data_IF_435251724270
#
_entry.id   IF_435251724270
#
_cell.length_a   1.000
_cell.length_b   1.000
_cell.length_c   1.000
_cell.angle_alpha   90.00
_cell.angle_beta   90.00
_cell.angle_gamma   90.00
#
_symmetry.space_group_name_H-M   'P 1'
#
loop_
_entity.id
_entity.type
_entity.pdbx_description
1 polymer ?
#
# COMPACT_ATOMS: atom_id res chain seq x y z
N UNK A 1 9.79 15.72 -0.42
CA UNK A 1 8.56 16.30 -0.79
C UNK A 1 7.37 15.27 -0.96
N UNK A 2 6.13 15.45 -0.04
CA UNK A 2 5.16 14.80 -0.48
C UNK A 2 4.75 14.80 -1.91
N UNK A 3 4.38 13.56 -2.26
CA UNK A 3 3.60 13.41 -3.73
C UNK A 3 2.20 14.41 -3.99
N UNK A 4 2.46 14.83 -5.11
CA UNK A 4 1.54 15.70 -5.88
C UNK A 4 0.82 14.72 -6.72
N UNK A 5 -0.68 15.17 -7.10
CA UNK A 5 -1.77 14.56 -7.79
C UNK A 5 -1.20 15.58 -8.90
N UNK A 6 -0.24 14.74 -9.74
CA UNK A 6 -0.22 15.80 -10.85
C UNK A 6 0.25 14.72 -11.91
N UNK A 7 0.59 15.57 -13.44
CA UNK A 7 0.70 14.93 -14.33
C UNK A 7 2.34 14.17 -14.80
N UNK A 8 2.26 12.77 -15.16
CA UNK A 8 3.68 11.93 -14.92
C UNK A 8 4.34 12.64 -15.97
N UNK A 9 3.96 13.72 -17.18
CA UNK A 9 4.99 14.03 -18.00
C UNK A 9 5.33 15.19 -17.35
N UNK A 10 3.95 16.28 -17.71
CA UNK A 10 4.25 17.44 -17.20
C UNK A 10 4.76 18.34 -16.02
N UNK A 11 4.62 16.74 -15.14
CA UNK A 11 4.46 17.29 -13.92
C UNK A 11 3.49 18.47 -13.05
N UNK A 12 3.50 18.90 -11.86
CA UNK A 12 2.95 20.11 -11.36
C UNK A 12 2.20 21.48 -12.26
N UNK A 13 1.09 21.62 -12.61
CA UNK A 13 1.54 22.80 -13.73
C UNK A 13 0.21 23.82 -12.87
N UNK A 14 0.49 25.33 -12.64
CA UNK A 14 -0.54 26.49 -12.76
C UNK A 14 -1.32 25.77 -13.06
N UNK A 15 -3.02 26.42 -12.73
CA UNK A 15 -4.02 26.15 -13.17
C UNK A 15 -4.43 24.84 -13.76
N UNK A 16 -3.70 24.06 -13.67
CA UNK A 16 -4.02 22.35 -14.15
C UNK A 16 -4.38 21.75 -12.45
N UNK A 17 -6.26 21.89 -12.53
CA UNK A 17 -6.31 20.81 -10.99
C UNK A 17 -6.34 19.78 -11.16
N UNK A 18 -5.86 18.86 -9.78
CA UNK A 18 -5.89 17.17 -10.08
C UNK A 18 -6.86 16.64 -10.38
N UNK A 19 -8.20 16.95 -10.20
CA UNK A 19 -9.30 16.63 -10.38
C UNK A 19 -9.93 16.55 -12.17
N UNK A 20 -9.19 17.72 -12.74
CA UNK A 20 -9.08 17.54 -14.11
C UNK A 20 -7.80 16.81 -14.83
N UNK A 21 -7.45 15.73 -14.32
CA UNK A 21 -6.66 15.11 -14.82
C UNK A 21 -7.05 13.34 -14.65
N UNK A 22 -6.52 12.89 -15.95
CA UNK A 22 -6.81 11.10 -16.27
C UNK A 22 -6.00 10.34 -15.96
N UNK A 23 -6.71 9.34 -14.76
CA UNK A 23 -6.69 8.37 -14.49
C UNK A 23 -6.28 7.14 -16.05
N UNK A 24 -4.90 6.58 -16.05
CA UNK A 24 -4.99 5.34 -16.55
C UNK A 24 -5.95 4.37 -16.09
N UNK A 25 -7.09 4.65 -17.19
CA UNK A 25 -8.15 3.21 -17.12
C UNK A 25 -7.90 1.70 -16.88
N UNK A 26 -6.82 1.51 -16.81
CA UNK A 26 -5.97 0.00 -16.28
C UNK A 26 -5.65 0.09 -15.21
N UNK A 27 -4.76 0.76 -14.59
CA UNK A 27 -4.20 0.41 -13.57
C UNK A 27 -4.75 1.50 -12.71
N UNK A 28 -5.54 2.40 -12.72
CA UNK A 28 -5.74 3.68 -12.02
C UNK A 28 -5.11 4.38 -11.01
N UNK A 29 -3.25 3.98 -11.55
CA UNK A 29 -2.66 4.95 -10.51
C UNK A 29 -1.53 5.40 -10.82
N UNK A 30 -1.89 6.40 -12.22
CA UNK A 30 -1.31 6.98 -12.77
C UNK A 30 -2.03 8.23 -13.38
N UNK A 31 -1.81 9.69 -13.38
CA UNK A 31 -2.78 10.51 -13.92
C UNK A 31 -1.78 11.16 -15.39
N UNK A 32 -2.52 11.64 -16.38
CA UNK A 32 -2.13 12.53 -16.98
C UNK A 32 -3.23 13.88 -17.78
N UNK A 33 -2.59 14.56 -18.62
CA UNK A 33 -3.22 15.72 -18.89
C UNK A 33 -4.31 15.23 -20.26
N UNK A 34 -4.22 14.17 -20.55
CA UNK A 34 -4.92 13.70 -21.53
C UNK A 34 -4.59 12.56 -22.52
N UNK A 35 -4.94 12.33 -23.55
CA UNK A 35 -4.35 10.84 -24.69
C UNK A 35 -3.30 10.79 -25.10
N UNK A 36 -2.89 12.41 -25.49
CA UNK A 36 -1.41 12.72 -26.00
C UNK A 36 -0.61 12.43 -24.84
N UNK A 37 -0.32 12.77 -23.30
CA UNK A 37 0.67 12.42 -22.40
C UNK A 37 0.73 11.38 -22.03
N UNK A 38 -0.91 10.63 -22.02
CA UNK A 38 -1.13 9.16 -21.63
C UNK A 38 -0.37 8.29 -22.92
N UNK A 39 -0.01 8.74 -24.18
CA UNK A 39 0.68 7.84 -24.87
C UNK A 39 2.10 7.58 -24.49
N UNK A 40 2.47 9.43 -24.48
CA UNK A 40 3.83 9.37 -24.04
C UNK A 40 4.26 8.82 -22.99
N UNK A 41 3.84 8.71 -22.06
CA UNK A 41 4.04 7.85 -20.79
C UNK A 41 3.57 6.61 -20.65
N UNK A 42 2.70 5.78 -21.54
CA UNK A 42 2.41 4.51 -21.82
C UNK A 42 3.74 3.77 -21.64
N UNK A 43 4.42 3.77 -22.64
CA UNK A 43 5.68 2.68 -22.25
C UNK A 43 6.33 3.06 -21.17
N UNK A 44 6.68 3.82 -20.78
CA UNK A 44 7.37 3.83 -18.53
C UNK A 44 6.34 3.40 -18.09
N UNK A 45 5.11 3.35 -18.09
CA UNK A 45 4.68 2.15 -16.93
C UNK A 45 4.03 1.12 -17.49
N UNK A 46 4.35 0.88 -18.44
CA UNK A 46 3.69 -0.26 -19.09
C UNK A 46 3.43 -1.67 -18.59
N UNK A 47 4.96 -1.76 -17.82
CA UNK A 47 5.47 -3.22 -17.09
C UNK A 47 4.16 -2.99 -15.72
N UNK A 48 4.56 -2.15 -15.26
CA UNK A 48 3.89 -1.36 -13.74
C UNK A 48 2.34 -1.85 -13.98
N UNK A 49 1.48 -1.03 -14.98
CA UNK A 49 0.11 -1.24 -15.05
C UNK A 49 -0.41 -2.56 -15.46
N UNK A 50 0.49 -3.26 -16.29
CA UNK A 50 0.22 -5.08 -16.54
C UNK A 50 -0.03 -5.97 -14.96
N UNK A 51 0.81 -5.48 -14.22
CA UNK A 51 1.42 -6.12 -13.00
C UNK A 51 0.14 -5.97 -12.23
N UNK A 52 -0.10 -4.25 -11.72
CA UNK A 52 -1.41 -3.70 -11.47
C UNK A 52 -2.91 -4.34 -11.31
N UNK A 53 -2.93 -4.51 -13.02
CA UNK A 53 -3.77 -5.11 -13.01
C UNK A 53 -4.37 -6.67 -12.74
N UNK A 54 -3.07 -7.43 -13.50
CA UNK A 54 -3.13 -8.36 -12.66
C UNK A 54 -3.40 -8.89 -11.51
N UNK A 55 -2.64 -7.95 -10.78
CA UNK A 55 -2.58 -8.20 -8.95
C UNK A 55 -4.22 -7.96 -8.41
N UNK A 56 -4.66 -6.69 -9.09
CA UNK A 56 -6.25 -6.63 -8.81
C UNK A 56 -7.26 -7.27 -8.75
N UNK A 57 -7.34 -8.32 -10.37
CA UNK A 57 -7.78 -9.16 -11.06
C UNK A 57 -7.95 -10.11 -10.32
N UNK A 58 -6.81 -11.11 -9.60
CA UNK A 58 -6.69 -11.59 -8.78
C UNK A 58 -7.17 -11.91 -7.10
N UNK A 59 -6.86 -10.05 -6.61
CA UNK A 59 -7.47 -10.41 -5.76
C UNK A 59 -9.09 -9.88 -5.17
N UNK A 60 -9.42 -9.57 -6.56
CA UNK A 60 -10.53 -9.55 -6.70
C UNK A 60 -11.50 -11.07 -6.29
N UNK A 61 -10.84 -11.51 -7.71
CA UNK A 61 -11.30 -13.40 -7.17
C UNK A 61 -11.10 -13.66 -6.33
N UNK A 62 -10.11 -13.74 -5.54
CA UNK A 62 -9.45 -14.33 -4.51
C UNK A 62 -10.61 -13.56 -2.92
N UNK A 63 -11.27 -12.27 -3.30
CA UNK A 63 -12.60 -11.80 -2.54
C UNK A 63 -13.96 -12.36 -2.56
N UNK A 64 -14.12 -13.01 -4.12
CA UNK A 64 -15.11 -13.53 -4.34
C UNK A 64 -15.78 -15.32 -3.90
N UNK A 65 -14.52 -15.77 -3.58
CA UNK A 65 -14.21 -16.88 -3.10
C UNK A 65 -14.24 -16.64 -1.47
N UNK A 66 -13.59 -16.11 -1.17
CA UNK A 66 -13.99 -15.42 0.27
C UNK A 66 -15.80 -15.13 0.73
N UNK A 67 -15.98 -14.85 -0.14
CA UNK A 67 -17.42 -14.20 -0.04
C UNK A 67 -18.30 -14.81 -0.26
N UNK A 68 -18.06 -16.13 -0.91
CA UNK A 68 -19.13 -16.91 -1.63
C UNK A 68 -19.11 -18.63 -1.14
N UNK A 69 -18.04 -18.44 -0.33
CA UNK A 69 -17.12 -19.98 0.42
C UNK A 69 -18.56 -20.74 1.21
N UNK A 70 -18.67 -21.46 0.37
CA UNK A 70 -19.72 -22.48 1.22
C UNK A 70 -18.65 -23.22 2.72
N UNK A 71 -20.06 -23.17 3.30
CA UNK A 71 -19.09 -23.03 4.98
C UNK A 71 -19.28 -24.73 5.26
N UNK A 72 -17.80 -24.94 5.53
CA UNK A 72 -17.63 -26.21 5.87
C UNK A 72 -16.49 -26.06 7.43
N UNK A 73 -15.69 -27.24 8.21
CA UNK A 73 -15.60 -27.18 9.55
C UNK A 73 -13.93 -26.40 9.94
N UNK A 74 -14.04 -25.87 8.71
CA UNK A 74 -12.50 -25.20 8.57
C UNK A 74 -12.86 -23.60 7.66
N UNK A 75 -14.01 -23.44 7.24
CA UNK A 75 -14.43 -22.54 6.30
C UNK A 75 -15.32 -21.69 6.82
N UNK A 76 -15.69 -20.48 7.11
CA UNK A 76 -16.93 -19.88 7.42
C UNK A 76 -17.01 -19.22 6.03
N UNK A 77 -18.59 -19.11 6.43
CA UNK A 77 -19.33 -18.29 5.16
C UNK A 77 -19.30 -17.27 5.03
N UNK A 78 -19.12 -16.47 3.70
CA UNK A 78 -18.48 -15.32 3.77
C UNK A 78 -17.75 -14.27 4.99
N UNK A 79 -15.96 -15.10 5.20
CA UNK A 79 -15.72 -14.36 6.26
C UNK A 79 -15.44 -13.16 6.86
N UNK A 80 -15.39 -12.28 5.36
CA UNK A 80 -15.75 -10.92 6.04
C UNK A 80 -16.21 -10.06 6.82
N UNK A 81 -17.89 -10.87 6.74
CA UNK A 81 -18.58 -10.46 8.18
C UNK A 81 -18.56 -10.81 9.53
N UNK A 82 -18.20 -11.86 9.68
CA UNK A 82 -18.22 -13.09 10.72
C UNK A 82 -16.57 -12.96 11.62
N UNK A 83 -15.41 -12.56 10.69
CA UNK A 83 -14.16 -13.09 10.97
C UNK A 83 -13.21 -11.85 10.56
N UNK A 84 -13.71 -10.53 10.50
CA UNK A 84 -13.01 -9.41 10.44
C UNK A 84 -12.01 -8.85 11.77
N UNK A 85 -10.83 -8.80 11.36
CA UNK A 85 -9.74 -8.85 11.92
C UNK A 85 -8.30 -10.36 12.74
N UNK A 86 -9.27 -11.31 12.10
CA UNK A 86 -9.05 -12.45 12.13
C UNK A 86 -8.98 -13.16 11.60
N UNK A 87 -8.65 -12.36 9.91
CA UNK A 87 -8.37 -13.13 8.88
C UNK A 87 -7.37 -14.49 8.96
N UNK A 88 -6.05 -14.20 9.52
CA UNK A 88 -5.21 -14.95 9.24
C UNK A 88 -5.38 -16.58 9.78
N UNK A 89 -6.40 -16.48 10.49
CA UNK A 89 -6.60 -17.44 11.38
C UNK A 89 -7.00 -18.91 10.63
N UNK A 90 -8.03 -18.49 9.42
CA UNK A 90 -8.66 -19.03 8.52
C UNK A 90 -8.13 -18.98 7.29
N UNK A 91 -7.58 -19.85 7.28
CA UNK A 91 -6.68 -20.91 6.18
C UNK A 91 -7.19 -20.06 4.43
N UNK A 92 -8.79 -20.11 4.68
CA UNK A 92 -9.17 -20.12 3.23
C UNK A 92 -9.25 -18.30 2.74
N UNK A 93 -8.64 -17.55 3.93
CA UNK A 93 -9.07 -16.20 3.48
C UNK A 93 -7.42 -15.64 3.25
N UNK A 94 -6.37 -16.72 3.20
CA UNK A 94 -5.20 -16.51 3.32
C UNK A 94 -4.12 -15.71 1.66
N UNK A 95 -4.73 -16.80 1.06
CA UNK A 95 -4.79 -16.23 -0.62
C UNK A 95 -5.31 -14.76 -0.76
N UNK A 96 -6.72 -14.53 0.13
CA UNK A 96 -6.92 -12.96 -0.16
C UNK A 96 -5.85 -12.09 0.26
N UNK A 97 -5.63 -12.17 1.39
CA UNK A 97 -4.64 -11.43 2.36
C UNK A 97 -3.11 -11.21 1.58
N UNK A 98 -2.72 -12.04 0.80
CA UNK A 98 -1.45 -12.57 0.49
C UNK A 98 -1.55 -11.64 -1.14
N UNK A 99 -2.53 -11.77 -1.72
CA UNK A 99 -2.93 -10.94 -3.06
C UNK A 99 -3.33 -9.19 -3.10
N UNK A 100 -3.53 -9.10 -1.85
CA UNK A 100 -4.17 -7.49 -1.00
C UNK A 100 -2.11 -6.85 -1.21
N UNK A 101 -1.29 -7.84 -0.31
CA UNK A 101 0.09 -7.19 -0.17
C UNK A 101 0.82 -7.34 -1.59
N UNK A 102 0.58 -8.12 -2.79
CA UNK A 102 0.67 -8.16 -4.10
C UNK A 102 0.36 -7.15 -4.54
N UNK A 103 -0.91 -6.71 -4.68
CA UNK A 103 -1.44 -5.47 -5.21
C UNK A 103 -0.73 -4.18 -4.33
N UNK A 104 -0.60 -4.09 -2.99
CA UNK A 104 0.15 -3.42 -2.18
C UNK A 104 1.75 -2.79 -2.75
N UNK A 105 2.42 -3.93 -2.98
CA UNK A 105 3.35 -3.84 -3.19
C UNK A 105 3.63 -2.87 -4.77
N UNK A 106 2.59 -3.62 -5.75
CA UNK A 106 2.61 -3.07 -6.76
C UNK A 106 2.25 -1.37 -7.38
N UNK A 107 1.69 -0.94 -6.41
CA UNK A 107 1.19 0.26 -6.15
C UNK A 107 2.34 0.87 -5.93
N UNK A 108 2.80 0.43 -4.78
CA UNK A 108 4.03 1.38 -3.88
C UNK A 108 5.26 1.69 -4.86
N UNK A 109 5.41 0.69 -5.90
CA UNK A 109 6.70 0.90 -6.70
C UNK A 109 6.13 2.20 -7.88
N UNK A 110 4.88 2.55 -8.13
CA UNK A 110 4.23 3.75 -8.58
C UNK A 110 4.70 4.95 -7.76
N UNK A 111 5.65 6.18 -8.38
CA UNK A 111 5.69 7.25 -7.57
C UNK A 111 4.45 8.40 -7.90
N UNK A 112 3.72 7.93 -8.13
CA UNK A 112 2.43 8.97 -7.90
C UNK A 112 1.44 9.05 -6.40
N UNK A 113 0.38 10.23 -6.27
CA UNK A 113 -0.28 10.28 -5.24
C UNK A 113 -1.23 8.88 -5.41
N UNK A 114 -1.61 8.84 -6.42
CA UNK A 114 -2.69 7.99 -6.43
C UNK A 114 -2.82 6.39 -6.31
N UNK A 115 -1.37 6.24 -6.75
CA UNK A 115 -1.39 4.56 -6.40
C UNK A 115 -0.93 4.59 -4.94
N UNK A 116 -0.05 5.76 -4.50
CA UNK A 116 0.25 5.47 -2.80
C UNK A 116 -1.07 5.41 -1.90
N UNK A 117 -1.95 6.39 -2.02
CA UNK A 117 -3.19 6.61 -1.75
C UNK A 117 -4.23 5.56 -1.54
N UNK A 118 -4.40 4.56 -2.51
CA UNK A 118 -4.67 3.16 -3.18
C UNK A 118 -3.74 2.33 -2.15
N UNK A 119 -2.51 1.74 -2.28
CA UNK A 119 -1.86 1.45 -1.70
C UNK A 119 -1.68 1.28 0.17
N UNK A 120 -2.07 2.59 0.77
CA UNK A 120 -2.64 2.97 2.13
C UNK A 120 -3.79 2.37 2.06
N UNK A 121 -5.03 2.56 1.81
CA UNK A 121 -6.60 2.29 1.60
C UNK A 121 -6.19 0.58 1.53
N UNK A 122 -5.70 -0.30 0.77
CA UNK A 122 -5.68 -1.38 1.09
C UNK A 122 -4.34 -2.23 2.17
N UNK A 123 -3.52 -1.23 2.62
CA UNK A 123 -3.09 -2.08 4.01
C UNK A 123 -3.55 -1.32 4.86
N UNK A 124 -4.65 -0.22 5.05
CA UNK A 124 -6.03 -0.07 6.35
C UNK A 124 -6.45 -1.46 6.56
N UNK A 125 -7.41 -1.93 5.14
CA UNK A 125 -7.80 -2.52 5.08
C UNK A 125 -7.20 -4.20 5.34
N UNK A 126 -5.91 -4.45 5.14
CA UNK A 126 -5.21 -5.81 5.66
C UNK A 126 -5.11 -5.51 7.28
N UNK A 127 -5.16 -4.32 8.08
CA UNK A 127 -4.47 -4.37 9.63
C UNK A 127 -6.39 -4.39 10.42
N UNK A 128 -7.52 -4.15 9.22
CA UNK A 128 -8.71 -4.54 9.68
C UNK A 128 -8.57 -5.74 9.56
N UNK A 129 -8.42 -6.51 8.55
CA UNK A 129 -8.97 -7.87 8.43
C UNK A 129 -8.04 -8.57 9.11
N UNK A 130 -6.87 -8.49 9.36
CA UNK A 130 -5.87 -8.58 10.07
C UNK A 130 -4.93 -8.26 11.07
N UNK A 131 -5.58 -7.54 12.42
CA UNK A 131 -4.91 -6.86 13.49
C UNK A 131 -3.29 -7.63 13.14
N UNK A 132 -3.25 -8.79 13.31
CA UNK A 132 -2.03 -9.22 13.89
C UNK A 132 -0.69 -9.33 12.76
N UNK A 133 -1.55 -8.62 11.45
CA UNK A 133 -0.51 -8.49 10.16
C UNK A 133 0.47 -9.63 9.83
N UNK A 134 -0.23 -10.42 10.01
CA UNK A 134 0.80 -11.64 8.99
C UNK A 134 1.65 -11.53 7.71
N UNK A 135 0.71 -10.35 7.21
CA UNK A 135 1.31 -10.02 5.60
C UNK A 135 2.77 -9.13 5.49
N UNK A 136 2.97 -8.27 6.84
CA UNK A 136 4.05 -7.21 6.86
C UNK A 136 3.35 -6.09 6.90
N UNK A 137 2.28 -5.92 6.26
CA UNK A 137 2.20 -4.14 5.92
C UNK A 137 2.72 -3.18 6.86
N UNK A 138 2.39 -3.78 8.06
CA UNK A 138 2.88 -2.49 9.07
C UNK A 138 4.32 -1.73 8.41
N UNK A 139 5.86 -2.39 7.97
CA UNK A 139 6.36 -1.85 7.88
C UNK A 139 6.37 -0.65 6.85
N UNK A 140 5.20 -1.24 5.65
CA UNK A 140 5.11 0.03 4.78
C UNK A 140 4.17 0.84 4.77
N UNK A 141 2.97 0.70 6.23
CA UNK A 141 2.84 1.68 6.07
C UNK A 141 3.01 3.37 6.42
N UNK A 142 4.02 3.22 7.72
CA UNK A 142 4.63 4.74 7.87
C UNK A 142 5.57 5.14 6.61
N UNK A 143 5.87 4.65 5.27
CA UNK A 143 6.63 5.00 4.38
C UNK A 143 5.85 5.98 3.65
N UNK A 144 4.16 4.91 3.37
CA UNK A 144 3.28 5.72 2.24
C UNK A 144 2.54 6.82 3.23
N UNK A 145 2.59 6.94 4.21
CA UNK A 145 2.00 7.95 5.40
C UNK A 145 2.87 9.36 5.11
N UNK A 146 4.24 8.84 5.14
CA UNK A 146 5.01 10.00 5.04
C UNK A 146 5.19 10.05 3.08
N UNK A 147 5.11 9.69 2.06
CA UNK A 147 5.09 9.84 0.57
C UNK A 147 3.58 11.11 0.70
N UNK A 148 2.59 11.02 1.22
CA UNK A 148 1.25 11.42 1.18
C UNK A 148 1.41 13.10 2.20
N UNK A 149 2.34 13.19 3.01
CA UNK A 149 3.41 14.32 3.63
C UNK A 149 1.96 14.10 4.88
N UNK A 150 1.48 12.77 5.71
CA UNK A 150 0.57 12.34 6.81
C UNK A 150 1.37 12.22 7.61
N UNK A 151 2.43 13.58 8.39
CA UNK A 151 3.33 13.05 9.42
C UNK A 151 3.23 12.88 10.12
N UNK A 152 1.91 13.63 11.26
CA UNK A 152 1.24 13.04 12.13
C UNK A 152 0.86 11.67 12.45
N UNK A 153 -0.31 11.40 11.33
CA UNK A 153 -0.51 9.44 11.02
C UNK A 153 0.64 8.69 11.25
N UNK A 154 1.92 9.19 10.43
CA UNK A 154 2.77 8.63 10.24
C UNK A 154 3.27 7.95 11.79
N UNK A 155 3.69 9.51 12.43
CA UNK A 155 4.13 9.06 13.85
C UNK A 155 3.56 8.28 15.25
N UNK A 156 2.17 9.03 14.74
CA UNK A 156 0.89 7.96 15.53
C UNK A 156 0.88 6.74 15.73
N UNK A 157 0.99 6.32 14.47
CA UNK A 157 1.37 4.91 13.62
C UNK A 157 2.71 4.18 14.72
N UNK A 158 3.55 4.59 14.07
CA UNK A 158 4.55 4.14 14.80
C UNK A 158 5.32 4.16 16.24
N UNK A 159 4.55 5.09 16.62
CA UNK A 159 4.18 5.19 18.69
C UNK A 159 3.54 3.97 19.07
N UNK A 160 1.98 3.56 18.45
CA UNK A 160 1.47 3.33 19.03
C UNK A 160 2.25 1.41 18.36
N UNK A 161 2.84 1.33 17.43
CA UNK A 161 3.76 -0.17 17.28
C UNK A 161 4.86 -0.11 18.10
N UNK A 162 5.61 0.75 18.15
CA UNK A 162 6.60 0.52 19.16
C UNK A 162 6.11 0.72 20.98
N UNK A 163 5.19 1.04 21.27
CA UNK A 163 4.54 1.12 22.40
C UNK A 163 3.46 0.24 22.49
N UNK A 164 2.44 -0.08 22.48
CA UNK A 164 1.20 -0.70 22.71
C UNK A 164 1.02 -1.99 22.33
N UNK A 165 1.88 -2.53 20.97
CA UNK A 165 2.09 -2.99 19.87
C UNK A 165 3.28 -4.16 20.10
N UNK A 166 4.10 -3.40 20.93
CA UNK A 166 5.49 -4.24 21.20
C UNK A 166 4.77 -4.77 22.99
N UNK A 167 4.26 -4.51 23.03
CA UNK A 167 3.65 -5.17 24.86
C UNK A 167 3.39 -6.96 24.60
N UNK A 168 4.76 -7.46 25.27
CA UNK A 168 4.51 -9.11 25.74
C UNK A 168 3.17 -9.81 25.32
N UNK A 169 2.10 -8.91 26.20
CA UNK A 169 0.79 -9.65 26.65
C UNK A 169 -0.25 -9.12 25.60
N UNK A 170 0.26 -8.56 24.74
CA UNK A 170 -1.18 -7.65 24.07
C UNK A 170 -1.42 -8.75 23.22
N UNK A 171 -2.90 -8.89 23.17
CA UNK A 171 -4.13 -9.84 22.77
C UNK A 171 -4.27 -9.49 21.32
N UNK A 172 -3.29 -10.00 20.43
CA UNK A 172 -4.15 -9.19 18.52
C UNK A 172 -5.37 -10.17 18.22
N UNK A 173 -5.82 -11.00 18.83
CA UNK A 173 -7.55 -12.04 18.48
C UNK A 173 -8.34 -10.98 19.52
N UNK A 174 -8.04 -10.40 20.32
CA UNK A 174 -9.05 -9.17 21.32
C UNK A 174 -9.68 -8.12 20.68
N UNK A 175 -10.94 -8.44 19.97
CA UNK A 175 -11.20 -6.82 19.52
C UNK A 175 -11.76 -6.07 20.39
N UNK A 176 -11.26 -6.02 21.74
CA UNK A 176 -11.66 -5.38 22.20
C UNK A 176 -10.96 -4.14 23.14
N UNK A 177 -9.25 -4.95 22.98
CA UNK A 177 -7.85 -3.99 23.13
C UNK A 177 -8.36 -2.57 22.14
N UNK A 178 -7.57 -1.87 22.76
CA UNK A 178 -7.31 -0.60 22.04
C UNK A 178 -6.32 -0.88 20.61
N UNK A 179 -6.35 -0.20 19.75
CA UNK A 179 -5.84 -0.51 18.24
C UNK A 179 -5.77 0.68 17.28
N UNK A 180 -4.40 1.37 17.47
CA UNK A 180 -4.20 2.36 16.50
C UNK A 180 -4.82 4.03 17.14
N UNK A 181 -5.04 3.69 18.05
CA UNK A 181 -5.70 4.69 19.01
C UNK A 181 -4.89 5.40 19.43
N UNK A 182 -3.39 5.67 19.46
CA UNK A 182 -2.76 7.11 19.61
C UNK A 182 -3.07 8.34 18.39
N UNK A 183 -3.43 9.19 18.55
CA UNK A 183 -3.44 10.29 17.79
C UNK A 183 -3.14 11.50 18.17
N UNK A 184 -2.32 12.39 17.31
CA UNK A 184 -1.85 13.93 18.15
C UNK A 184 -0.82 13.74 18.88
N UNK A 185 0.04 12.37 18.60
CA UNK A 185 1.05 12.17 20.19
C UNK A 185 2.15 13.31 19.76
N UNK A 186 3.43 13.74 20.76
CA UNK A 186 4.20 14.64 20.46
C UNK A 186 5.31 14.37 19.72
N UNK A 187 5.26 14.28 18.54
CA UNK A 187 6.44 13.72 17.76
C UNK A 187 8.21 14.48 18.25
N UNK A 188 7.97 15.06 18.81
CA UNK A 188 9.48 15.00 19.72
C UNK A 188 9.86 14.36 21.04
N UNK A 189 9.15 13.55 21.29
CA UNK A 189 9.02 12.54 22.44
C UNK A 189 9.90 11.71 22.09
N UNK A 190 10.72 11.45 23.17
CA UNK A 190 11.78 9.91 23.00
C UNK A 190 10.64 8.60 23.00
N UNK A 191 10.98 7.90 22.15
CA UNK A 191 10.12 6.29 21.70
C UNK A 191 10.66 5.47 22.39
N UNK A 192 10.07 4.46 23.38
CA UNK A 192 11.00 3.88 24.21
C UNK A 192 11.46 2.43 23.06
N UNK A 193 12.63 2.61 23.18
CA UNK A 193 13.56 1.36 22.48
C UNK A 193 14.39 1.76 21.11
N UNK A 194 14.79 0.90 20.63
CA UNK A 194 15.53 1.56 19.10
C UNK A 194 14.48 1.33 18.06
N UNK A 195 14.50 2.13 17.22
CA UNK A 195 13.47 2.55 16.12
C UNK A 195 13.93 1.37 15.37
N UNK A 196 14.12 -0.13 15.23
CA UNK A 196 15.30 -0.85 14.37
C UNK A 196 14.47 -1.05 13.24
N UNK A 197 12.81 -0.96 13.03
CA UNK A 197 12.56 -1.72 11.82
C UNK A 197 11.63 -0.52 10.75
N UNK A 198 11.34 0.30 11.50
CA UNK A 198 10.21 1.49 10.51
C UNK A 198 10.46 1.44 9.26
N UNK A 199 11.66 1.74 9.10
CA UNK A 199 12.11 1.67 7.51
C UNK A 199 12.40 0.57 6.87
N UNK A 200 12.62 -0.50 7.34
CA UNK A 200 13.23 -1.79 6.40
C UNK A 200 12.82 -1.72 4.78
N UNK A 201 11.51 -1.19 4.24
CA UNK A 201 11.57 -1.14 2.78
C UNK A 201 11.73 0.10 2.11
N UNK A 202 13.23 0.52 2.11
CA UNK A 202 13.21 1.28 1.07
C UNK A 202 13.37 0.99 0.29
N UNK A 203 13.58 -0.29 0.23
CA UNK A 203 14.08 -1.32 -1.37
C UNK A 203 12.49 -1.61 -1.90
N UNK A 204 11.56 -1.42 -1.89
CA UNK A 204 10.28 -1.32 -2.95
C UNK A 204 9.61 0.04 -3.52
N UNK A 205 10.23 0.83 -3.27
CA UNK A 205 9.80 1.90 -3.83
C UNK A 205 10.72 2.38 -4.74
N UNK A 206 12.42 1.96 -4.68
CA UNK A 206 13.22 2.37 -5.48
C UNK A 206 14.11 1.16 -6.05
N UNK A 207 13.55 0.17 -6.70
CA UNK A 207 14.29 -0.51 -7.62
C UNK A 207 13.21 0.11 -9.43
N UNK A 208 14.15 1.33 -9.48
CA UNK A 208 14.48 1.32 -11.10
C UNK A 208 15.69 1.57 -11.34
N UNK A 209 16.81 0.77 -11.12
CA UNK A 209 18.09 0.50 -11.62
C UNK A 209 17.87 -0.29 -13.33
N UNK A 210 17.33 0.95 -13.85
CA UNK A 210 17.47 1.00 -15.68
C UNK A 210 18.90 1.69 -15.71
N UNK A 211 19.57 1.13 -15.36
CA UNK A 211 21.27 1.20 -16.02
C UNK A 211 21.37 0.59 -17.11
N UNK A 212 20.56 0.50 -18.54
CA UNK A 212 21.18 0.63 -19.88
C UNK A 212 21.94 1.76 -19.84
N UNK A 213 23.32 1.29 -19.80
CA UNK A 213 24.51 2.54 -20.27
C UNK A 213 24.04 2.03 -21.96
N UNK A 214 24.32 3.75 -22.16
CA UNK A 214 23.74 4.39 -23.63
C UNK A 214 26.02 3.99 -23.82
N UNK A 215 26.32 2.67 -24.19
CA UNK A 215 27.61 2.94 -24.93
C UNK A 215 27.98 3.67 -25.73
N UNK A 216 28.15 4.66 -26.52
CA UNK A 216 28.00 5.34 -27.64
C UNK A 216 29.36 5.88 -27.40
N UNK A 217 30.80 4.78 -28.70
CA UNK A 217 31.76 5.66 -28.58
C UNK A 217 31.69 5.27 -30.37
N UNK A 218 32.28 6.06 -30.36
CA UNK A 218 32.88 6.58 -32.42
C UNK A 218 34.07 5.56 -33.09
N UNK A 219 33.40 5.39 -34.13
CA UNK A 219 34.18 5.38 -35.30
C UNK A 219 35.88 5.57 -34.57
N UNK A 220 37.13 5.53 -34.89
CA UNK A 220 38.04 5.26 -35.77
C UNK A 220 38.73 4.46 -35.70
#
# INVERSE_FOLDING_TARGET
MPLQAACQVCGPRAGVAPESLFKCSRCQAVLDCGREHQTTHFPAHKALCRRIKKMRDLMEQEAHEVRNADEDDWTPANAFETHAGNFWKIHSTRPYMSAKMDLISGLSAIPSRPAIEAALAETKDCLRLCRSDNVGVREVVPTLLLLLGQYQEAYDFIKWYQTSGQDEHYDWANMELPYLDVHGADMTEELPGRIRDVFFMSTLVYDDAGQHRQGGRHRV
#
